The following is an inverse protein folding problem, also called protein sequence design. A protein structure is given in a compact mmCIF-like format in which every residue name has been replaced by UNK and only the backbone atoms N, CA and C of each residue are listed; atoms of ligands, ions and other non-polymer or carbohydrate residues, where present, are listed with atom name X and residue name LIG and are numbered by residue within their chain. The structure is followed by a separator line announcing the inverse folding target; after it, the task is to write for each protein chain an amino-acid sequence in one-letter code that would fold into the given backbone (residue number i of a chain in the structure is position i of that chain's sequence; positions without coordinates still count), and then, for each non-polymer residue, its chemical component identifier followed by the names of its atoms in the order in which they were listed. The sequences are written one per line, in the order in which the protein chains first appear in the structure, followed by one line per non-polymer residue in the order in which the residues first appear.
data_IF_532222082800
#
_entry.id   IF_532222082800
#
_cell.length_a   1.000
_cell.length_b   1.000
_cell.length_c   1.000
_cell.angle_alpha   90.00
_cell.angle_beta   90.00
_cell.angle_gamma   90.00
#
_symmetry.space_group_name_H-M   'P 1'
#
loop_
_entity.id
_entity.type
_entity.pdbx_description
1 polymer ?
#
# COMPACT_ATOMS: atom_id res chain seq x y z
N UNK A 1 -44.18 37.97 -23.21
CA UNK A 1 -44.03 36.28 -22.53
C UNK A 1 -42.53 35.98 -22.46
N UNK A 2 -42.22 35.94 -20.77
CA UNK A 2 -40.83 36.13 -20.52
C UNK A 2 -40.46 34.29 -20.22
N UNK A 3 -39.56 33.77 -20.82
CA UNK A 3 -39.07 32.27 -21.00
C UNK A 3 -37.74 32.79 -19.99
N UNK A 4 -37.92 32.63 -18.48
CA UNK A 4 -36.68 32.55 -17.78
C UNK A 4 -36.69 31.00 -17.36
N UNK A 5 -35.45 30.17 -17.87
CA UNK A 5 -35.02 28.62 -17.36
C UNK A 5 -34.27 28.53 -17.70
N UNK A 6 -33.19 29.07 -16.38
CA UNK A 6 -31.89 28.63 -16.31
C UNK A 6 -31.35 28.89 -15.06
N UNK A 7 -31.60 28.93 -13.85
CA UNK A 7 -30.84 29.03 -12.71
C UNK A 7 -30.74 28.00 -11.45
N UNK A 8 -31.05 27.28 -11.83
CA UNK A 8 -31.01 25.68 -10.78
C UNK A 8 -30.03 24.96 -10.73
N UNK A 9 -28.73 24.94 -11.99
CA UNK A 9 -27.78 24.21 -11.78
C UNK A 9 -26.28 24.08 -11.18
N UNK A 10 -26.64 25.68 -11.15
CA UNK A 10 -24.78 26.67 -10.61
C UNK A 10 -24.98 26.50 -8.80
N UNK A 11 -26.04 26.68 -8.72
CA UNK A 11 -26.19 26.44 -7.21
C UNK A 11 -25.43 25.33 -6.22
N UNK A 12 -25.97 23.94 -7.26
CA UNK A 12 -25.35 22.92 -6.78
C UNK A 12 -23.96 23.13 -6.69
N UNK A 13 -22.99 23.62 -8.04
CA UNK A 13 -21.43 23.47 -8.03
C UNK A 13 -21.04 24.50 -7.34
N UNK A 14 -21.55 25.29 -7.09
CA UNK A 14 -21.08 26.43 -5.84
C UNK A 14 -20.76 25.71 -4.48
N UNK A 15 -22.11 24.99 -4.33
CA UNK A 15 -22.25 24.71 -2.62
C UNK A 15 -20.90 23.24 -2.27
N UNK A 16 -20.80 22.73 -3.52
CA UNK A 16 -19.83 21.49 -3.88
C UNK A 16 -18.35 22.16 -3.71
N UNK A 17 -18.36 23.59 -4.27
CA UNK A 17 -17.08 24.48 -3.78
C UNK A 17 -16.37 24.86 -2.56
N UNK A 18 -17.66 25.15 -2.06
CA UNK A 18 -17.16 26.04 -0.79
C UNK A 18 -17.20 24.73 0.45
N UNK A 19 -17.82 23.62 0.35
CA UNK A 19 -17.88 22.31 1.28
C UNK A 19 -16.72 21.68 1.05
N UNK A 20 -15.46 21.33 -0.63
CA UNK A 20 -14.86 20.65 -0.22
C UNK A 20 -13.28 21.75 0.22
N UNK A 21 -13.55 23.04 -0.08
CA UNK A 21 -12.25 23.98 0.75
C UNK A 21 -12.53 24.29 1.97
N UNK A 22 -12.59 23.25 3.02
CA UNK A 22 -12.78 23.44 4.38
C UNK A 22 -12.54 22.53 4.66
N UNK A 23 -12.15 21.08 3.76
CA UNK A 23 -11.39 19.82 3.79
C UNK A 23 -9.79 19.60 3.12
N UNK A 24 -9.89 20.31 2.07
CA UNK A 24 -8.64 20.21 1.54
C UNK A 24 -7.31 20.07 1.96
N UNK A 25 -7.47 20.88 3.23
CA UNK A 25 -5.99 20.44 3.74
C UNK A 25 -5.81 19.32 4.51
N UNK A 26 -6.42 18.34 5.13
CA UNK A 26 -6.23 16.56 5.04
C UNK A 26 -6.69 16.02 4.03
N UNK A 27 -6.56 16.21 2.74
CA UNK A 27 -7.00 15.87 1.34
C UNK A 27 -5.99 14.53 1.21
N UNK A 28 -4.61 14.44 1.46
CA UNK A 28 -3.51 13.29 1.01
C UNK A 28 -3.58 12.91 2.30
N UNK A 29 -3.39 11.41 2.66
CA UNK A 29 -3.11 10.34 3.49
C UNK A 29 -1.83 10.25 3.54
N UNK A 30 -1.19 10.34 4.56
CA UNK A 30 0.09 9.59 4.40
C UNK A 30 0.21 8.31 4.83
N UNK A 31 1.06 7.28 4.88
CA UNK A 31 1.01 6.14 5.12
C UNK A 31 1.30 5.94 6.76
N UNK A 32 0.51 4.95 7.39
CA UNK A 32 0.47 5.05 8.92
C UNK A 32 -0.27 6.23 9.68
N UNK A 33 -1.18 6.84 9.12
CA UNK A 33 -1.98 7.90 9.47
C UNK A 33 -2.80 7.68 10.90
N UNK A 34 -1.96 8.30 12.15
CA UNK A 34 -2.61 8.18 13.07
C UNK A 34 -1.91 7.10 13.98
N UNK A 35 -0.66 6.44 13.47
CA UNK A 35 -0.61 5.96 14.42
C UNK A 35 0.93 5.89 14.91
N UNK A 36 1.59 5.39 15.93
CA UNK A 36 2.61 5.52 16.63
C UNK A 36 4.13 5.74 16.50
N UNK A 37 3.80 5.38 15.07
CA UNK A 37 5.33 5.00 14.39
C UNK A 37 6.17 6.60 14.27
N UNK A 38 7.41 6.38 14.56
CA UNK A 38 8.78 7.80 14.44
C UNK A 38 8.78 8.09 12.91
N UNK A 39 9.38 9.59 13.04
CA UNK A 39 8.93 9.96 11.99
C UNK A 39 10.42 9.46 11.09
N UNK A 40 11.74 8.40 11.64
CA UNK A 40 12.33 7.71 10.83
C UNK A 40 11.63 6.58 10.54
N UNK A 41 11.22 5.61 10.93
CA UNK A 41 9.62 4.56 10.61
C UNK A 41 8.95 5.03 9.30
N UNK A 42 8.64 6.30 9.38
CA UNK A 42 7.30 6.54 8.01
C UNK A 42 8.57 7.28 7.27
N UNK A 43 9.50 7.83 7.29
CA UNK A 43 10.70 7.91 5.90
C UNK A 43 11.19 6.77 5.81
N UNK A 44 11.57 5.89 6.20
CA UNK A 44 11.96 4.08 6.00
C UNK A 44 11.20 3.90 5.47
N UNK A 45 9.72 3.70 5.36
CA UNK A 45 8.34 3.55 4.61
C UNK A 45 8.15 4.02 3.40
N UNK A 46 8.26 5.33 3.45
CA UNK A 46 8.31 6.15 2.12
C UNK A 46 9.32 6.15 1.36
N UNK A 47 10.69 5.80 1.95
CA UNK A 47 11.88 5.39 1.18
C UNK A 47 11.84 3.84 0.13
N UNK A 48 10.95 3.30 0.79
CA UNK A 48 10.71 1.54 0.44
C UNK A 48 9.79 2.02 -0.55
N UNK A 49 8.60 3.13 -0.90
CA UNK A 49 7.43 3.04 -1.85
C UNK A 49 8.56 3.67 -3.52
N UNK A 50 9.12 5.14 -2.69
CA UNK A 50 10.19 5.56 -3.73
C UNK A 50 11.23 4.38 -4.69
N UNK A 51 11.50 3.33 -3.93
CA UNK A 51 12.60 2.79 -4.49
C UNK A 51 12.00 1.32 -5.04
N UNK A 52 10.70 1.07 -4.81
CA UNK A 52 9.95 -0.47 -5.44
C UNK A 52 9.07 0.57 -6.72
N UNK A 53 8.90 1.49 -6.56
CA UNK A 53 7.98 2.36 -8.00
C UNK A 53 9.23 2.73 -8.75
N UNK A 54 10.21 3.33 -8.20
CA UNK A 54 11.72 3.53 -9.45
C UNK A 54 11.51 2.83 -10.66
N UNK A 55 11.51 1.19 -10.01
CA UNK A 55 12.18 0.04 -10.46
C UNK A 55 10.85 0.16 -11.98
N UNK A 56 10.09 0.64 -12.26
CA UNK A 56 8.86 0.57 -13.03
C UNK A 56 9.19 2.01 -14.43
N UNK A 57 9.67 2.75 -13.38
CA UNK A 57 9.60 4.55 -13.94
C UNK A 57 9.20 5.10 -13.44
N UNK A 58 8.06 5.24 -12.16
CA UNK A 58 7.49 5.91 -11.92
C UNK A 58 7.49 6.04 -10.42
N UNK A 59 7.02 7.07 -9.98
CA UNK A 59 7.08 7.60 -8.25
C UNK A 59 5.60 7.29 -7.50
N UNK A 60 5.35 6.31 -6.84
CA UNK A 60 3.78 6.49 -6.19
C UNK A 60 3.71 7.27 -5.54
N UNK A 61 2.20 7.52 -5.52
CA UNK A 61 2.10 8.64 -4.28
C UNK A 61 1.00 9.58 -5.49
N UNK A 62 0.49 10.69 -4.18
CA UNK A 62 -0.59 11.41 -5.21
C UNK A 62 0.36 12.87 -6.01
N UNK A 63 -0.12 13.61 -6.34
CA UNK A 63 0.12 14.76 -7.28
C UNK A 63 0.81 15.41 -6.24
N UNK A 64 1.73 16.08 -6.26
CA UNK A 64 2.51 17.18 -5.82
C UNK A 64 1.29 18.60 -5.71
N UNK A 65 0.64 18.75 -6.70
CA UNK A 65 -0.45 19.77 -6.40
C UNK A 65 -1.51 19.50 -5.23
N UNK A 66 -1.88 18.20 -5.15
CA UNK A 66 -2.83 17.69 -4.41
C UNK A 66 -1.98 18.39 -2.80
N UNK A 67 -0.69 18.21 -2.79
CA UNK A 67 0.20 18.42 -1.52
C UNK A 67 0.04 19.79 -0.95
N UNK A 68 1.01 20.84 -2.23
CA UNK A 68 1.00 22.16 -2.25
C UNK A 68 -0.09 23.11 -1.91
N UNK A 69 -0.88 22.82 -2.79
CA UNK A 69 -2.14 23.65 -3.03
C UNK A 69 -3.61 22.84 -3.48
N UNK A 70 -4.01 22.15 -2.57
CA UNK A 70 -5.20 21.18 -2.93
C UNK A 70 -6.33 22.02 -2.66
N UNK A 71 -6.40 23.65 -2.66
CA UNK A 71 -7.29 24.06 -2.66
C UNK A 71 -7.61 24.32 -4.03
N UNK A 72 -6.48 25.41 -4.22
CA UNK A 72 -6.19 25.79 -5.83
C UNK A 72 -6.61 24.55 -6.49
N UNK A 73 -5.46 23.55 -6.63
CA UNK A 73 -6.33 22.26 -7.31
C UNK A 73 -7.70 21.96 -7.53
N UNK A 74 -8.29 22.03 -6.33
CA UNK A 74 -9.59 21.29 -6.37
C UNK A 74 -10.79 22.35 -6.91
N UNK A 75 -10.35 23.57 -7.07
CA UNK A 75 -11.23 24.99 -7.65
C UNK A 75 -10.64 25.09 -8.77
N UNK A 76 -9.55 24.51 -9.54
CA UNK A 76 -9.32 24.75 -10.65
C UNK A 76 -9.95 23.31 -11.70
N UNK A 77 -10.08 21.87 -10.85
CA UNK A 77 -11.32 21.22 -11.18
C UNK A 77 -12.34 21.33 -10.94
N UNK A 78 -12.87 21.82 -9.96
CA UNK A 78 -14.38 22.62 -10.49
C UNK A 78 -14.83 23.77 -11.31
N UNK A 79 -13.62 24.59 -11.84
CA UNK A 79 -14.24 25.19 -12.68
C UNK A 79 -13.34 24.76 -13.93
N UNK A 80 -13.26 23.42 -14.41
CA UNK A 80 -13.26 22.85 -15.81
C UNK A 80 -12.18 23.55 -16.26
N UNK A 81 -11.24 24.00 -15.50
CA UNK A 81 -9.95 24.84 -15.96
C UNK A 81 -8.65 23.27 -16.83
N UNK A 82 -8.27 23.87 -17.86
CA UNK A 82 -7.67 23.07 -18.34
C UNK A 82 -6.34 22.45 -17.93
N UNK A 83 -6.15 21.37 -17.17
CA UNK A 83 -5.13 20.85 -16.84
C UNK A 83 -4.95 19.42 -17.00
N UNK A 84 -3.46 18.89 -16.45
CA UNK A 84 -3.08 17.75 -16.86
C UNK A 84 -3.75 16.83 -15.73
N UNK A 85 -4.16 15.56 -16.24
CA UNK A 85 -4.88 14.33 -15.04
C UNK A 85 -3.71 14.13 -13.88
N UNK A 86 -4.63 14.64 -12.62
CA UNK A 86 -4.18 13.97 -11.53
C UNK A 86 -3.45 12.73 -11.29
N UNK A 87 -2.70 12.69 -10.76
CA UNK A 87 -2.26 11.65 -9.78
C UNK A 87 -2.66 11.12 -8.53
N UNK A 88 -3.52 9.67 -8.05
CA UNK A 88 -4.46 10.07 -6.59
C UNK A 88 -4.10 9.08 -6.49
N UNK A 89 -3.81 8.37 -5.05
CA UNK A 89 -3.43 7.18 -4.59
C UNK A 89 -4.83 6.67 -4.01
N UNK A 90 -5.22 5.10 -4.32
CA UNK A 90 -6.61 4.98 -3.79
C UNK A 90 -6.67 4.78 -2.54
N UNK A 91 -6.23 5.54 -1.76
CA UNK A 91 -6.58 5.97 -0.18
C UNK A 91 -6.77 7.38 -0.29
N UNK A 92 -6.21 7.97 -0.99
CA UNK A 92 -6.61 9.71 -1.19
C UNK A 92 -7.50 9.61 -1.34
N UNK A 93 -8.06 8.97 -2.60
CA UNK A 93 -9.27 9.13 -3.20
C UNK A 93 -10.44 8.50 -2.09
N UNK A 94 -10.76 7.11 -1.73
CA UNK A 94 -11.57 6.71 -1.13
C UNK A 94 -11.68 7.48 0.22
N UNK A 95 -10.57 7.92 1.26
CA UNK A 95 -10.84 8.24 2.04
C UNK A 95 -11.08 9.96 1.69
N UNK A 96 -11.52 10.86 0.76
CA UNK A 96 -12.03 12.04 0.75
C UNK A 96 -13.27 12.22 0.87
N UNK A 97 -14.24 13.14 1.08
CA UNK A 97 -15.48 12.95 1.21
C UNK A 97 -16.37 13.14 -0.60
N UNK A 98 -17.58 12.79 -0.40
CA UNK A 98 -17.95 12.62 -1.86
C UNK A 98 -17.72 13.56 -2.84
N UNK A 99 -18.00 14.30 -2.37
CA UNK A 99 -17.32 16.01 -3.07
C UNK A 99 -16.23 16.23 -3.80
N UNK A 100 -15.82 15.47 -2.57
CA UNK A 100 -13.98 15.42 -3.40
C UNK A 100 -13.58 14.14 -4.01
N UNK A 101 -14.27 13.12 -3.85
CA UNK A 101 -14.29 12.11 -5.22
C UNK A 101 -14.91 12.66 -6.32
N UNK A 102 -16.22 13.01 -6.14
CA UNK A 102 -16.63 13.60 -7.25
C UNK A 102 -15.68 14.60 -8.08
N UNK A 103 -15.03 15.50 -8.02
CA UNK A 103 -13.97 16.64 -8.25
C UNK A 103 -13.03 16.01 -8.83
N UNK A 104 -12.22 15.18 -7.93
CA UNK A 104 -10.84 14.16 -8.80
C UNK A 104 -11.67 13.12 -9.69
N UNK A 105 -12.07 12.23 -9.49
CA UNK A 105 -12.98 11.64 -10.55
C UNK A 105 -12.96 12.26 -12.01
N UNK A 106 -12.82 13.86 -12.37
CA UNK A 106 -13.46 14.43 -13.46
C UNK A 106 -11.96 14.11 -14.21
N UNK A 107 -10.69 14.16 -13.60
CA UNK A 107 -9.73 14.34 -14.19
C UNK A 107 -8.32 13.74 -13.15
N UNK A 108 -8.51 12.41 -13.56
CA UNK A 108 -7.45 11.87 -12.35
C UNK A 108 -7.55 10.32 -12.97
N UNK A 109 -5.99 9.70 -12.21
CA UNK A 109 -5.94 8.31 -12.50
C UNK A 109 -5.03 7.83 -10.86
N UNK A 110 -5.57 6.62 -10.97
CA UNK A 110 -5.14 6.23 -9.46
C UNK A 110 -3.69 5.67 -9.58
N UNK A 111 -3.16 5.95 -9.06
CA UNK A 111 -1.50 5.78 -8.70
C UNK A 111 -0.94 4.18 -8.56
N UNK A 112 -0.39 3.67 -8.72
CA UNK A 112 -0.10 2.22 -8.80
C UNK A 112 1.50 1.88 -8.98
N UNK A 113 2.02 1.23 -8.00
CA UNK A 113 3.22 0.99 -7.78
C UNK A 113 4.24 0.15 -8.68
N UNK A 114 3.24 -0.13 -10.16
CA UNK A 114 3.52 -0.80 -11.19
C UNK A 114 3.93 0.42 -11.98
N UNK A 115 3.52 1.42 -12.06
CA UNK A 115 2.88 2.13 -13.14
C UNK A 115 1.89 2.79 -14.23
N UNK A 116 1.38 1.15 -13.96
CA UNK A 116 0.54 0.97 -14.82
C UNK A 116 -0.92 2.04 -14.35
N UNK A 117 -1.77 2.76 -16.20
CA UNK A 117 -2.36 3.34 -15.88
C UNK A 117 -4.00 2.93 -15.28
N UNK A 118 -4.25 3.79 -14.02
CA UNK A 118 -5.94 2.84 -13.90
C UNK A 118 -6.54 4.17 -13.58
N UNK A 119 -7.80 4.01 -14.64
CA UNK A 119 -8.79 5.05 -14.89
C UNK A 119 -9.93 4.81 -13.93
N UNK A 120 -10.70 5.87 -13.65
CA UNK A 120 -11.91 5.99 -12.88
C UNK A 120 -12.98 6.50 -13.57
N UNK A 121 -14.06 5.75 -14.34
CA UNK A 121 -14.48 6.11 -15.34
C UNK A 121 -16.33 5.60 -15.14
N UNK A 122 -17.23 6.69 -14.90
CA UNK A 122 -18.39 6.26 -14.61
C UNK A 122 -18.58 5.55 -13.20
N UNK A 123 -17.69 5.58 -12.10
CA UNK A 123 -17.97 4.98 -10.78
C UNK A 123 -17.10 3.71 -10.95
N UNK A 124 -16.80 3.02 -12.25
CA UNK A 124 -15.52 2.23 -12.43
C UNK A 124 -14.36 2.20 -11.88
N UNK A 125 -13.26 1.49 -11.49
CA UNK A 125 -12.08 1.26 -11.97
C UNK A 125 -11.75 0.60 -13.53
N UNK A 126 -11.17 1.61 -13.92
CA UNK A 126 -10.63 0.62 -15.39
C UNK A 126 -9.37 0.07 -15.28
N UNK A 127 -8.93 -1.33 -14.98
CA UNK A 127 -7.13 -1.57 -14.50
C UNK A 127 -7.24 -2.20 -13.06
N UNK A 128 -6.32 -2.39 -12.87
CA UNK A 128 -5.91 -3.49 -11.17
C UNK A 128 -4.65 -2.07 -10.45
N UNK A 129 -5.34 -1.39 -9.67
CA UNK A 129 -4.00 -0.42 -9.15
C UNK A 129 -3.24 -1.65 -7.64
N UNK A 130 -2.02 -1.52 -8.22
CA UNK A 130 -0.72 -2.15 -7.59
C UNK A 130 -0.03 -1.23 -6.25
N UNK A 131 -1.08 -2.09 -4.70
CA UNK A 131 -0.89 -1.07 -3.43
C UNK A 131 -0.05 -1.42 -2.87
N UNK A 132 0.80 -0.68 -2.07
CA UNK A 132 1.36 -0.99 -0.93
C UNK A 132 0.79 -2.04 -0.02
N UNK A 133 1.06 -2.94 0.93
CA UNK A 133 0.36 -3.82 1.65
C UNK A 133 -0.19 -3.06 2.98
N UNK A 134 0.60 -1.90 3.29
CA UNK A 134 0.01 -0.91 4.23
C UNK A 134 -1.31 -0.07 3.70
N UNK A 135 -0.66 0.57 2.86
CA UNK A 135 -2.78 1.07 2.03
C UNK A 135 -3.82 0.27 1.93
N UNK A 136 -3.35 -1.27 1.17
CA UNK A 136 -4.35 -1.85 0.84
C UNK A 136 -4.87 -2.72 2.24
N UNK A 137 -4.22 -2.88 3.16
CA UNK A 137 -4.50 -3.29 4.43
C UNK A 137 -5.62 -2.09 5.14
N UNK A 138 -5.49 -0.87 5.12
CA UNK A 138 -5.83 0.00 5.42
C UNK A 138 -7.27 0.43 4.77
N UNK A 139 -7.10 0.39 3.77
CA UNK A 139 -8.41 0.13 3.11
C UNK A 139 -9.20 -1.04 3.35
N UNK A 140 -8.76 -2.09 3.25
CA UNK A 140 -9.55 -3.04 3.81
C UNK A 140 -10.29 -3.30 5.06
N UNK A 141 -9.64 -2.77 5.88
CA UNK A 141 -10.08 -2.10 7.64
C UNK A 141 -11.55 -1.67 7.33
N UNK A 142 -10.86 -0.14 6.50
CA UNK A 142 -11.91 1.11 6.32
C UNK A 142 -12.98 0.40 5.83
N UNK A 143 -12.98 -0.65 5.02
CA UNK A 143 -14.42 -0.58 4.60
C UNK A 143 -14.89 -2.32 5.37
N UNK A 144 -14.09 -2.70 5.88
CA UNK A 144 -14.94 -3.78 7.19
C UNK A 144 -15.52 -3.53 8.22
N UNK A 145 -14.98 -1.92 8.48
CA UNK A 145 -15.62 -1.47 9.76
C UNK A 145 -17.39 -0.90 9.21
N UNK A 146 -16.78 -0.10 7.90
CA UNK A 146 -18.24 0.35 7.57
C UNK A 146 -19.32 -0.85 6.88
N UNK A 147 -19.31 -1.86 6.73
CA UNK A 147 -19.62 -3.42 6.35
C UNK A 147 -19.20 -4.28 6.81
N UNK A 148 -19.38 -4.92 7.37
CA UNK A 148 -18.82 -6.09 8.56
C UNK A 148 -18.35 -7.58 7.50
N UNK A 149 -18.82 -7.70 6.64
CA UNK A 149 -18.80 -8.59 5.49
C UNK A 149 -17.52 -8.60 4.44
N UNK A 150 -16.32 -9.39 4.13
CA UNK A 150 -15.50 -9.87 3.24
C UNK A 150 -16.18 -9.58 1.90
N UNK A 151 -17.06 -10.79 1.76
CA UNK A 151 -17.88 -10.77 1.00
C UNK A 151 -18.60 -9.43 0.10
N UNK A 152 -18.99 -8.53 0.91
CA UNK A 152 -19.52 -7.33 0.14
C UNK A 152 -18.31 -6.48 -0.64
N UNK A 153 -16.96 -6.73 -0.53
CA UNK A 153 -15.76 -6.08 -0.60
C UNK A 153 -14.92 -7.06 -1.71
N UNK A 154 -15.36 -8.36 -2.23
CA UNK A 154 -14.84 -8.94 -3.10
C UNK A 154 -14.77 -8.43 -4.68
N UNK A 155 -15.44 -7.31 -5.03
CA UNK A 155 -14.88 -5.86 -5.96
C UNK A 155 -13.29 -5.47 -5.57
N UNK A 156 -13.49 -5.04 -4.38
CA UNK A 156 -12.33 -4.69 -4.06
C UNK A 156 -11.06 -5.36 -4.12
N UNK A 157 -11.20 -6.35 -2.90
CA UNK A 157 -10.12 -7.68 -3.28
C UNK A 157 -9.22 -8.05 -4.46
N UNK A 158 -11.03 -8.33 -5.78
CA UNK A 158 -10.46 -8.68 -7.30
C UNK A 158 -9.93 -7.58 -8.05
N UNK A 159 -10.71 -6.45 -7.83
CA UNK A 159 -9.97 -5.32 -8.52
C UNK A 159 -8.84 -4.52 -7.89
N UNK A 160 -8.19 -4.79 -6.92
CA UNK A 160 -7.12 -4.35 -6.80
C UNK A 160 -5.90 -5.36 -6.65
N UNK A 161 -4.43 -5.16 -6.64
CA UNK A 161 -3.56 -5.80 -6.17
C UNK A 161 -2.34 -5.16 -4.93
N UNK A 162 -1.84 -5.85 -4.32
CA UNK A 162 -0.79 -5.63 -3.27
C UNK A 162 0.33 -5.91 -4.32
N UNK A 163 1.28 -4.93 -4.01
CA UNK A 163 2.41 -5.04 -4.54
C UNK A 163 3.21 -6.28 -3.80
N UNK A 164 4.37 -6.51 -4.03
CA UNK A 164 5.52 -7.30 -3.69
C UNK A 164 6.36 -6.35 -2.60
N UNK A 165 6.07 -7.27 -1.60
CA UNK A 165 7.32 -6.56 -0.49
C UNK A 165 8.58 -7.48 -0.14
N UNK A 166 9.41 -7.06 -0.11
CA UNK A 166 10.53 -7.76 0.24
C UNK A 166 10.54 -8.36 2.01
N UNK A 167 10.54 -9.38 1.81
CA UNK A 167 10.54 -9.79 3.55
C UNK A 167 11.44 -9.25 4.59
N UNK A 168 12.30 -8.25 4.34
CA UNK A 168 13.11 -7.58 5.25
C UNK A 168 12.29 -6.40 5.16
N UNK A 169 11.79 -5.60 4.76
CA UNK A 169 10.50 -4.68 4.80
C UNK A 169 9.43 -5.10 5.60
N UNK A 170 9.15 -6.47 5.50
CA UNK A 170 7.87 -7.00 5.60
C UNK A 170 8.11 -7.22 7.53
N UNK A 171 9.14 -7.63 7.87
CA UNK A 171 9.28 -8.14 8.57
C UNK A 171 9.59 -6.84 9.98
N UNK A 172 10.52 -5.60 9.22
CA UNK A 172 10.60 -5.07 10.44
C UNK A 172 9.38 -4.12 10.41
N UNK A 173 8.64 -3.85 9.82
CA UNK A 173 7.18 -3.22 9.87
C UNK A 173 6.32 -4.45 10.44
N UNK A 174 6.07 -5.66 10.04
CA UNK A 174 4.84 -6.16 10.27
C UNK A 174 5.11 -7.36 11.13
N UNK A 175 6.38 -7.74 11.23
CA UNK A 175 6.87 -8.50 12.59
C UNK A 175 6.53 -7.97 13.83
N UNK A 176 5.56 -8.29 14.55
CA UNK A 176 4.75 -7.46 16.08
C UNK A 176 5.09 -8.29 16.95
N UNK A 177 5.03 -8.35 18.27
CA UNK A 177 3.76 -8.76 19.95
C UNK A 177 2.83 -8.23 19.40
N UNK A 178 2.03 -9.06 20.31
CA UNK A 178 0.61 -8.60 20.94
C UNK A 178 0.41 -7.16 21.24
N UNK A 179 1.11 -6.49 21.88
CA UNK A 179 1.01 -5.22 22.56
C UNK A 179 1.36 -4.13 21.39
N UNK A 180 1.71 -4.23 20.42
CA UNK A 180 2.62 -3.75 19.63
C UNK A 180 1.93 -3.40 18.36
N UNK A 181 0.86 -3.87 17.77
CA UNK A 181 -0.17 -4.16 17.11
C UNK A 181 -0.68 -2.17 16.49
N UNK A 182 -1.04 -1.97 17.66
CA UNK A 182 -1.39 -0.56 18.03
C UNK A 182 -0.50 0.67 17.11
N UNK A 183 1.01 0.23 16.96
CA UNK A 183 2.00 1.05 16.06
C UNK A 183 1.55 1.50 14.82
N UNK A 184 0.63 0.72 14.26
CA UNK A 184 0.08 0.59 13.13
C UNK A 184 -1.47 1.25 12.92
N UNK A 185 -1.94 1.60 14.10
CA UNK A 185 -3.36 1.89 14.50
C UNK A 185 -4.13 0.74 14.40
N UNK A 186 -3.63 -0.28 14.48
CA UNK A 186 -4.87 -1.32 14.68
C UNK A 186 -4.66 -2.46 15.86
N UNK A 187 -5.33 -2.94 16.25
CA UNK A 187 -5.65 -4.22 17.79
C UNK A 187 -4.91 -5.72 17.21
N UNK A 188 -4.23 -6.47 17.71
CA UNK A 188 -4.21 -7.47 16.99
C UNK A 188 -5.71 -8.24 16.70
N UNK A 189 -6.25 -8.47 17.96
CA UNK A 189 -7.70 -9.24 17.55
C UNK A 189 -8.60 -8.68 16.09
N UNK A 190 -8.42 -7.34 15.97
CA UNK A 190 -9.01 -7.50 14.30
C UNK A 190 -8.00 -8.14 13.55
N UNK A 191 -6.74 -7.98 13.22
CA UNK A 191 -5.80 -8.14 12.32
C UNK A 191 -5.70 -10.00 12.35
N UNK A 192 -5.56 -10.07 13.38
CA UNK A 192 -6.40 -11.47 13.51
C UNK A 192 -7.61 -12.23 13.48
N UNK A 193 -8.44 -11.20 13.46
CA UNK A 193 -10.10 -11.73 12.74
C UNK A 193 -10.08 -11.78 11.37
N UNK A 194 -9.07 -10.67 10.55
CA UNK A 194 -9.07 -10.33 9.12
C UNK A 194 -8.88 -11.79 9.12
N UNK A 195 -7.40 -12.10 9.11
CA UNK A 195 -6.68 -13.47 8.64
C UNK A 195 -7.45 -14.33 8.60
N UNK A 196 -8.39 -14.65 10.13
CA UNK A 196 -9.04 -16.06 10.17
C UNK A 196 -10.25 -15.93 8.88
N UNK A 197 -10.95 -14.46 8.47
CA UNK A 197 -11.55 -14.89 7.54
C UNK A 197 -11.68 -14.50 6.03
N UNK A 198 -10.18 -14.21 5.75
CA UNK A 198 -9.90 -14.84 4.29
C UNK A 198 -9.61 -16.03 4.11
N UNK A 199 -9.94 -16.82 2.79
CA UNK A 199 -10.36 -17.80 2.23
C UNK A 199 -8.83 -18.59 2.27
N UNK A 200 -8.66 -20.05 2.46
CA UNK A 200 -7.53 -20.79 2.68
C UNK A 200 -7.92 -21.99 4.12
N UNK A 201 -7.08 -22.47 4.36
CA UNK A 201 -6.20 -23.01 5.40
C UNK A 201 -6.33 -22.16 6.68
N UNK A 202 -7.22 -22.54 8.03
CA UNK A 202 -6.68 -22.09 9.09
C UNK A 202 -5.81 -22.25 9.95
N UNK A 203 -4.51 -21.61 9.18
CA UNK A 203 -3.12 -21.66 10.02
C UNK A 203 -3.40 -21.01 11.64
N UNK A 204 -2.36 -22.08 12.37
CA UNK A 204 -2.64 -21.33 13.24
C UNK A 204 -1.90 -19.66 13.20
N UNK A 205 -3.10 -18.99 13.96
CA UNK A 205 -2.76 -17.36 14.08
C UNK A 205 -2.30 -16.83 14.91
N UNK A 206 -1.13 -16.35 15.16
CA UNK A 206 0.07 -15.88 16.12
C UNK A 206 -0.13 -14.24 15.97
N UNK A 207 0.45 -13.63 17.20
CA UNK A 207 0.77 -12.52 16.88
C UNK A 207 1.86 -11.94 16.02
N UNK A 208 2.46 -13.23 15.92
CA UNK A 208 3.54 -12.79 15.00
C UNK A 208 3.58 -13.37 13.61
N UNK A 209 2.43 -13.81 13.07
CA UNK A 209 2.27 -14.11 11.63
C UNK A 209 0.84 -13.56 11.15
N UNK A 210 0.13 -12.94 11.98
CA UNK A 210 -0.94 -12.62 11.70
C UNK A 210 -0.95 -11.98 10.35
N UNK A 211 -0.40 -10.63 10.10
CA UNK A 211 -0.23 -9.90 9.18
C UNK A 211 0.40 -10.94 7.54
N UNK A 212 1.53 -11.59 8.07
CA UNK A 212 1.84 -12.59 6.71
C UNK A 212 0.96 -13.31 6.37
N UNK A 213 -0.23 -13.85 7.24
CA UNK A 213 -1.48 -14.82 6.99
C UNK A 213 -2.05 -14.02 6.26
N UNK A 214 -2.52 -12.90 6.40
CA UNK A 214 -3.11 -11.54 5.03
C UNK A 214 -2.55 -11.46 4.18
N UNK A 215 -1.21 -11.17 4.42
CA UNK A 215 -0.07 -10.75 3.03
C UNK A 215 -0.61 -12.36 2.18
N UNK A 216 0.38 -13.48 2.77
CA UNK A 216 -0.17 -14.24 2.24
C UNK A 216 -1.36 -15.15 0.61
N UNK A 217 -2.31 -14.98 1.68
CA UNK A 217 -3.84 -15.24 1.43
C UNK A 217 -4.23 -14.30 0.30
N UNK A 218 -3.75 -13.04 0.29
CA UNK A 218 -4.13 -11.83 -0.73
C UNK A 218 -3.23 -11.59 -1.65
N UNK A 219 -2.16 -11.76 -1.63
CA UNK A 219 -1.35 -11.47 -2.69
C UNK A 219 -0.91 -12.24 -3.46
N UNK A 220 -1.72 -12.42 -4.76
CA UNK A 220 -1.91 -12.95 -6.02
C UNK A 220 -1.31 -13.09 -7.31
N UNK A 221 0.09 -12.37 -7.11
CA UNK A 221 1.17 -12.87 -7.93
C UNK A 221 2.09 -13.94 -7.18
N UNK A 222 1.90 -14.92 -7.78
CA UNK A 222 3.17 -16.37 -7.20
C UNK A 222 4.15 -15.53 -7.30
N UNK A 223 4.61 -16.06 -6.09
CA UNK A 223 6.55 -16.12 -6.25
C UNK A 223 7.19 -17.05 -6.93
N UNK A 224 5.91 -18.09 -7.23
CA UNK A 224 6.47 -18.89 -8.35
C UNK A 224 5.83 -18.47 -9.60
N UNK A 225 7.04 -18.31 -10.40
CA UNK A 225 6.80 -17.88 -11.67
C UNK A 225 6.78 -18.93 -12.71
N UNK A 226 5.08 -19.95 -13.41
CA UNK A 226 4.74 -20.85 -13.89
C UNK A 226 5.31 -21.10 -14.77
N UNK A 227 5.62 -20.40 -15.64
CA UNK A 227 6.25 -20.22 -16.88
C UNK A 227 7.51 -20.97 -16.96
N UNK A 228 8.29 -20.46 -16.25
CA UNK A 228 9.55 -20.88 -16.05
C UNK A 228 10.26 -21.89 -14.94
N UNK A 229 9.50 -22.22 -14.34
CA UNK A 229 9.59 -23.63 -12.92
C UNK A 229 10.47 -22.63 -12.13
N UNK A 230 10.61 -21.92 -12.14
CA UNK A 230 11.78 -21.20 -11.58
C UNK A 230 11.20 -21.14 -9.84
N UNK A 231 10.84 -21.60 -8.57
CA UNK A 231 11.77 -21.24 -7.54
C UNK A 231 12.54 -20.40 -7.18
N UNK A 232 12.11 -18.89 -7.30
CA UNK A 232 13.01 -17.65 -7.09
C UNK A 232 13.51 -17.36 -5.13
N UNK A 233 14.69 -17.79 -4.96
CA UNK A 233 15.27 -18.12 -3.77
C UNK A 233 16.95 -17.56 -3.49
N UNK A 234 17.26 -16.55 -2.92
CA UNK A 234 18.43 -16.57 -2.10
C UNK A 234 17.96 -15.99 -0.68
N UNK A 235 18.81 -15.79 0.34
CA UNK A 235 18.58 -15.77 2.14
C UNK A 235 18.42 -14.20 2.07
N UNK A 236 17.45 -14.01 3.04
CA UNK A 236 17.18 -12.85 3.54
C UNK A 236 17.68 -12.09 5.05
N UNK A 237 18.93 -11.74 5.35
CA UNK A 237 19.07 -11.37 6.54
C UNK A 237 18.12 -9.90 6.84
N UNK A 238 17.90 -10.07 8.37
CA UNK A 238 17.20 -9.33 8.64
C UNK A 238 18.11 -8.22 9.43
N UNK A 239 18.17 -7.06 9.65
CA UNK A 239 18.58 -5.81 10.23
C UNK A 239 18.14 -5.52 11.28
N UNK A 240 18.49 -4.68 12.22
CA UNK A 240 18.31 -4.10 13.75
C UNK A 240 17.62 -2.41 13.06
N UNK A 241 17.75 -2.01 11.77
CA UNK A 241 17.89 -0.49 12.22
C UNK A 241 16.75 0.16 11.84
N UNK A 242 16.14 -0.53 11.09
CA UNK A 242 14.30 -0.15 10.91
C UNK A 242 13.37 -1.13 11.33
N UNK A 243 13.66 -1.87 12.45
CA UNK A 243 12.66 -2.25 13.10
C UNK A 243 11.41 -1.85 13.86
N UNK A 244 10.35 -1.73 13.52
CA UNK A 244 9.31 -1.30 13.92
C UNK A 244 8.90 -1.38 15.85
N UNK A 245 8.84 -2.78 15.94
CA UNK A 245 9.16 -3.61 17.34
C UNK A 245 10.43 -3.66 18.07
N UNK A 246 11.30 -3.06 18.77
CA UNK A 246 12.69 -3.39 18.96
C UNK A 246 12.24 -4.71 19.80
N UNK A 247 11.51 -4.79 20.98
CA UNK A 247 11.29 -5.93 22.09
C UNK A 247 11.39 -7.22 21.54
N UNK A 248 11.25 -7.23 20.18
CA UNK A 248 11.02 -8.25 19.86
C UNK A 248 12.39 -9.47 19.87
N UNK A 249 12.59 -10.40 20.49
CA UNK A 249 13.28 -11.15 20.40
C UNK A 249 14.12 -11.96 19.62
N UNK A 250 15.22 -11.56 19.09
CA UNK A 250 15.48 -12.55 18.06
C UNK A 250 15.22 -14.05 17.15
N UNK A 251 14.78 -14.43 18.38
CA UNK A 251 14.39 -16.08 18.77
C UNK A 251 12.70 -15.96 17.82
N UNK A 252 12.30 -14.90 17.89
CA UNK A 252 10.68 -14.59 17.14
C UNK A 252 10.81 -14.63 15.60
N UNK A 253 12.14 -13.94 15.81
CA UNK A 253 12.78 -13.49 14.13
C UNK A 253 12.84 -14.68 13.42
N UNK A 254 13.95 -15.45 14.04
CA UNK A 254 14.24 -16.77 13.65
C UNK A 254 12.95 -17.57 13.38
N UNK A 255 12.22 -17.77 14.83
CA UNK A 255 11.19 -19.03 14.45
C UNK A 255 10.09 -18.56 13.23
N UNK A 256 9.61 -16.87 13.00
CA UNK A 256 8.63 -16.20 11.84
C UNK A 256 9.27 -17.00 10.42
N UNK A 257 10.94 -16.63 10.41
CA UNK A 257 11.29 -16.77 9.00
C UNK A 257 11.41 -18.96 8.59
N UNK A 258 11.98 -19.62 9.94
CA UNK A 258 11.66 -20.77 10.01
C UNK A 258 10.23 -21.53 9.06
N UNK A 259 9.04 -20.96 10.10
CA UNK A 259 7.78 -21.22 9.94
C UNK A 259 7.02 -21.28 8.41
N UNK A 260 7.81 -19.55 7.47
CA UNK A 260 7.38 -19.66 6.74
C UNK A 260 8.25 -19.73 5.77
N UNK A 261 9.37 -20.81 5.92
CA UNK A 261 10.08 -21.09 4.95
C UNK A 261 11.08 -20.21 4.58
N UNK A 262 11.40 -18.99 5.04
CA UNK A 262 12.52 -18.28 4.50
C UNK A 262 13.66 -18.08 5.26
N UNK A 263 14.75 -18.58 4.20
CA UNK A 263 16.15 -18.87 4.68
C UNK A 263 16.47 -17.59 5.30
N UNK A 264 17.70 -18.14 6.46
CA UNK A 264 18.37 -16.80 6.72
C UNK A 264 19.86 -17.08 7.17
N UNK A 265 21.03 -16.53 7.07
CA UNK A 265 22.09 -16.92 7.52
C UNK A 265 22.52 -16.83 9.29
N UNK A 266 21.44 -16.11 10.11
CA UNK A 266 21.21 -15.60 11.10
C UNK A 266 22.28 -14.44 11.87
N UNK A 267 22.98 -13.20 10.95
CA UNK A 267 23.73 -12.46 11.13
C UNK A 267 23.01 -11.00 10.52
N UNK A 268 23.14 -10.48 11.74
CA UNK A 268 22.79 -9.42 11.81
C UNK A 268 23.45 -8.16 10.98
N UNK A 269 23.20 -7.92 10.00
CA UNK A 269 24.03 -7.28 8.90
C UNK A 269 23.07 -5.88 8.99
N UNK A 270 23.96 -5.09 8.99
CA UNK A 270 23.04 -3.34 8.38
C UNK A 270 22.75 -3.83 6.60
N UNK A 271 21.10 -4.40 6.95
CA UNK A 271 20.83 -4.81 5.45
C UNK A 271 19.90 -3.27 4.60
N UNK A 272 20.24 -2.07 5.30
CA UNK A 272 19.94 -1.02 5.22
C UNK A 272 21.03 -0.12 5.33
N UNK A 273 21.81 0.50 4.13
CA UNK A 273 22.52 1.98 4.69
C UNK A 273 22.05 3.13 4.63
N UNK A 274 22.07 3.54 5.61
CA UNK A 274 21.76 5.22 5.64
C UNK A 274 22.35 6.47 4.86
N UNK A 275 21.27 6.56 4.10
CA UNK A 275 22.10 7.80 3.16
C UNK A 275 21.57 9.42 3.70
N UNK A 276 22.05 10.28 3.18
CA UNK A 276 21.86 12.00 3.73
C UNK A 276 20.40 12.18 3.41
N UNK A 277 19.52 11.26 2.32
CA UNK A 277 18.22 11.32 2.24
C UNK A 277 17.28 9.98 2.18
N UNK A 278 17.96 9.13 3.03
CA UNK A 278 17.16 8.17 3.28
C UNK A 278 17.52 6.59 3.81
N UNK A 279 17.54 5.46 3.04
CA UNK A 279 17.63 4.27 3.54
C UNK A 279 18.08 3.16 2.70
N UNK A 280 19.21 2.93 1.91
CA UNK A 280 19.00 1.97 0.79
C UNK A 280 19.35 0.83 1.02
N UNK A 281 18.64 -0.44 0.59
CA UNK A 281 19.22 -1.92 0.96
C UNK A 281 20.64 -2.10 0.24
N UNK A 282 21.66 -2.39 1.38
CA UNK A 282 23.04 -2.70 1.65
C UNK A 282 23.14 -3.72 0.76
N UNK A 283 22.75 -4.52 -0.14
CA UNK A 283 23.01 -5.41 -1.63
C UNK A 283 21.66 -5.72 -2.32
N UNK A 284 21.50 -4.68 -3.09
CA UNK A 284 21.07 -4.94 -4.42
C UNK A 284 21.56 -4.47 -5.34
N UNK A 285 21.02 -5.66 -6.40
CA UNK A 285 21.73 -5.47 -8.08
C UNK A 285 20.69 -5.63 -8.61
N UNK A 286 20.28 -4.68 -9.85
CA UNK A 286 19.38 -4.79 -10.57
C UNK A 286 19.54 -5.79 -11.47
N UNK A 287 18.47 -6.46 -12.78
CA UNK A 287 18.32 -7.37 -13.36
C UNK A 287 18.16 -6.49 -14.54
N UNK A 288 18.81 -6.75 -15.75
CA UNK A 288 18.73 -5.98 -16.60
C UNK A 288 17.77 -6.55 -17.42
N UNK A 289 17.50 -7.84 -17.30
CA UNK A 289 16.76 -8.73 -18.34
C UNK A 289 15.52 -9.28 -17.19
N UNK A 290 14.83 -9.01 -16.26
CA UNK A 290 14.04 -9.43 -15.51
C UNK A 290 13.16 -10.57 -16.10
N UNK A 291 12.68 -11.79 -15.62
CA UNK A 291 11.92 -12.82 -16.14
C UNK A 291 10.75 -12.45 -15.83
N UNK A 292 10.42 -11.49 -14.40
CA UNK A 292 9.23 -11.44 -14.17
C UNK A 292 9.38 -10.06 -13.97
N UNK A 293 8.91 -8.94 -14.83
CA UNK A 293 9.68 -7.38 -14.32
C UNK A 293 9.35 -6.70 -12.71
N UNK A 294 8.09 -7.68 -12.09
CA UNK A 294 8.21 -7.43 -10.70
C UNK A 294 9.69 -7.66 -9.76
N UNK A 295 10.29 -8.87 -10.27
CA UNK A 295 11.36 -8.90 -9.66
C UNK A 295 13.00 -8.40 -10.76
N UNK A 296 13.13 -7.41 -10.62
CA UNK A 296 13.95 -6.44 -11.56
C UNK A 296 15.34 -6.28 -10.44
N UNK A 297 15.63 -6.86 -9.47
CA UNK A 297 16.49 -6.66 -8.45
C UNK A 297 16.68 -7.90 -8.00
N UNK A 298 18.01 -8.05 -7.61
CA UNK A 298 18.11 -9.28 -6.97
C UNK A 298 18.47 -8.74 -5.93
N UNK A 299 17.14 -8.43 -5.15
CA UNK A 299 17.20 -8.89 -3.51
C UNK A 299 17.46 -9.95 -2.83
N UNK A 300 18.35 -10.09 -2.16
CA UNK A 300 19.21 -11.62 -1.35
C UNK A 300 17.73 -11.88 -0.32
N UNK A 301 16.49 -11.89 -0.77
CA UNK A 301 15.28 -12.94 -0.26
C UNK A 301 14.58 -13.58 -1.03
N UNK A 302 14.35 -14.87 -0.51
CA UNK A 302 13.67 -16.12 -0.74
C UNK A 302 12.17 -15.81 -0.09
N UNK A 303 11.58 -16.40 -0.53
CA UNK A 303 9.81 -16.73 0.09
C UNK A 303 9.67 -18.21 -0.78
N UNK A 304 9.78 -19.05 0.26
CA UNK A 304 9.26 -20.90 -0.74
C UNK A 304 8.02 -20.44 -0.55
N UNK A 305 7.08 -20.76 -1.63
CA UNK A 305 5.27 -20.96 -1.44
C UNK A 305 5.29 -22.58 -1.29
N UNK A 306 4.04 -22.88 -0.21
CA UNK A 306 4.25 -24.23 -0.03
C UNK A 306 4.04 -25.06 -1.30
N UNK A 307 3.57 -24.63 -2.58
CA UNK A 307 3.16 -24.67 -3.69
C UNK A 307 4.38 -25.17 -4.52
N UNK A 308 5.92 -25.00 -3.69
CA UNK A 308 7.04 -25.09 -4.44
C UNK A 308 8.11 -26.32 -4.00
N UNK A 309 7.38 -27.27 -2.87
CA UNK A 309 8.25 -28.61 -2.30
C UNK A 309 7.80 -30.00 -3.44
#
# INVERSE_FOLDING_TARGET
MTNTIARWSTAALLSVAIGASAQANDLVKKPFAGSAMTPEQIHAWEYYLADESAQFGCQYGDDPRLQEDPRGTLQALASDEEMEPLKVTLRTFLFASDNVQTLLARNMFIASMECNQVYHFDGEMIGHPVLPYEEYLEILLHKLEAQPSLSSHLDFVRGTKIAAIDARWFWAFYLMDRNHYRMHGHDYDTIAGLAASLPGDLGNITPTNSHWQIFSKLFNQGIYVAATRECQGEGAEPGEEIVVDSNLPWETVADFYSSESIRHRGQWRNVVERQEQGFTLAAATLIDEPINPYFNVHRRVTIYPKECN
#
